data_IF_572213936614
#
_entry.id   IF_572213936614
#
_cell.length_a   1.000
_cell.length_b   1.000
_cell.length_c   1.000
_cell.angle_alpha   90.00
_cell.angle_beta   90.00
_cell.angle_gamma   90.00
#
_symmetry.space_group_name_H-M   'P 1'
#
loop_
_entity.id
_entity.type
_entity.pdbx_description
1 polymer ?
#
# COMPACT_ATOMS: atom_id res chain seq x y z
N UNK A 1 -2.70 -3.75 0.13
CA UNK A 1 -1.62 -2.73 -0.93
C UNK A 1 -0.30 -3.87 -0.63
N UNK A 2 0.57 -3.40 -1.55
CA UNK A 2 1.91 -3.54 -1.27
C UNK A 2 2.70 -2.84 -0.74
N UNK A 3 3.65 -3.09 0.07
CA UNK A 3 4.77 -2.16 1.03
C UNK A 3 5.59 -2.46 0.18
N UNK A 4 6.84 -1.58 0.32
CA UNK A 4 8.17 -2.00 0.30
C UNK A 4 8.42 -1.50 1.50
N UNK A 5 9.93 -2.14 2.17
CA UNK A 5 10.27 -2.13 3.44
C UNK A 5 11.54 -2.00 3.31
N UNK A 6 12.23 -1.40 3.98
CA UNK A 6 13.82 -2.03 4.03
C UNK A 6 14.23 -2.87 5.19
N UNK A 7 15.18 -3.71 4.98
CA UNK A 7 15.82 -4.68 6.11
C UNK A 7 16.56 -4.11 7.26
N UNK A 8 16.84 -2.89 6.57
CA UNK A 8 17.93 -2.18 7.96
C UNK A 8 18.00 -1.07 8.36
N UNK A 9 16.43 -0.09 7.83
CA UNK A 9 15.95 1.16 8.58
C UNK A 9 14.59 0.96 8.41
N UNK A 10 14.58 2.43 8.77
CA UNK A 10 12.87 2.27 9.13
C UNK A 10 12.14 3.28 7.71
N UNK A 11 12.93 2.71 6.69
CA UNK A 11 11.94 3.10 5.48
C UNK A 11 11.42 2.27 5.12
N UNK A 12 10.15 2.93 4.81
CA UNK A 12 8.69 1.76 4.10
C UNK A 12 7.67 2.75 3.51
N UNK A 13 7.48 2.69 2.53
CA UNK A 13 6.55 3.11 1.48
C UNK A 13 5.67 2.28 0.84
N UNK A 14 4.47 2.88 0.43
CA UNK A 14 3.74 1.76 -0.73
C UNK A 14 4.10 1.44 -2.00
N UNK A 15 3.39 0.87 -2.49
CA UNK A 15 4.58 0.50 -4.37
C UNK A 15 4.49 1.44 -5.67
N UNK A 16 3.75 2.27 -4.96
CA UNK A 16 2.76 3.43 -6.22
C UNK A 16 3.91 4.86 -5.78
N UNK A 17 4.73 4.82 -4.40
CA UNK A 17 5.61 5.95 -4.53
C UNK A 17 6.82 5.44 -3.55
N UNK A 18 7.20 4.32 -3.80
CA UNK A 18 8.63 3.60 -3.15
C UNK A 18 9.74 4.01 -4.07
N UNK A 19 10.63 4.76 -3.40
CA UNK A 19 11.54 5.17 -4.36
C UNK A 19 13.17 3.98 -4.27
N UNK A 20 13.89 3.68 -4.78
CA UNK A 20 15.58 2.65 -4.67
C UNK A 20 16.39 3.91 -4.89
N UNK A 21 17.54 3.37 -4.38
CA UNK A 21 18.67 3.63 -4.94
C UNK A 21 18.93 3.54 -6.68
N UNK A 22 19.84 4.64 -7.05
CA UNK A 22 20.54 4.66 -8.31
C UNK A 22 20.97 3.24 -8.71
N UNK A 23 20.58 2.04 -9.57
CA UNK A 23 21.18 0.93 -10.06
C UNK A 23 22.49 1.14 -10.30
N UNK A 24 23.55 0.65 -10.33
CA UNK A 24 24.67 0.19 -11.05
C UNK A 24 24.77 -0.70 -11.50
N UNK A 25 26.20 -1.04 -12.52
CA UNK A 25 26.24 -2.46 -12.83
C UNK A 25 28.16 -2.47 -13.00
N UNK A 26 28.64 -3.54 -12.92
CA UNK A 26 29.97 -4.09 -13.33
C UNK A 26 30.07 -4.23 -14.71
N UNK A 27 28.52 -4.48 -15.76
CA UNK A 27 28.86 -4.89 -16.62
C UNK A 27 29.67 -3.49 -17.47
N UNK A 28 30.64 -3.84 -18.81
CA UNK A 28 31.32 -3.56 -19.24
C UNK A 28 30.40 -2.37 -20.24
N UNK A 29 30.72 -1.18 -20.31
CA UNK A 29 29.79 -0.27 -21.16
C UNK A 29 29.91 -0.57 -22.90
N UNK A 30 28.92 -0.21 -23.41
CA UNK A 30 29.44 -0.04 -24.68
C UNK A 30 30.13 0.77 -25.59
N UNK A 31 31.31 0.48 -26.13
CA UNK A 31 32.37 1.40 -26.35
C UNK A 31 32.02 1.62 -28.06
N UNK A 32 31.03 2.71 -28.57
CA UNK A 32 30.10 3.12 -29.47
C UNK A 32 30.32 5.14 -29.21
N UNK A 33 30.70 5.08 -30.82
CA UNK A 33 30.27 6.70 -31.00
C UNK A 33 28.44 6.82 -31.08
N UNK A 34 27.94 8.09 -30.90
CA UNK A 34 26.19 7.72 -31.27
C UNK A 34 26.02 7.64 -32.80
N UNK A 35 25.85 6.49 -33.19
CA UNK A 35 25.37 5.81 -34.50
C UNK A 35 23.69 4.51 -34.20
N UNK A 36 23.19 5.23 -35.90
CA UNK A 36 22.22 4.32 -36.09
C UNK A 36 22.76 3.49 -36.68
N UNK A 37 22.03 2.03 -36.20
CA UNK A 37 22.20 0.40 -36.84
C UNK A 37 20.72 -0.23 -36.82
N UNK A 38 21.08 -1.00 -38.26
CA UNK A 38 20.06 -1.63 -38.89
C UNK A 38 20.16 -3.04 -37.63
N UNK A 39 19.28 -3.97 -37.07
CA UNK A 39 18.84 -4.40 -35.81
C UNK A 39 17.80 -5.78 -36.35
N UNK A 40 17.93 -6.33 -37.73
CA UNK A 40 16.69 -6.91 -37.69
C UNK A 40 16.67 -7.83 -37.00
N UNK A 41 14.96 -8.12 -36.85
CA UNK A 41 14.63 -8.94 -35.56
C UNK A 41 14.21 -8.86 -34.36
N UNK A 42 15.44 -7.87 -34.05
CA UNK A 42 15.70 -7.00 -32.32
C UNK A 42 14.88 -6.26 -32.25
N UNK A 43 14.07 -6.83 -31.58
CA UNK A 43 12.32 -6.16 -30.82
C UNK A 43 12.62 -5.98 -29.23
N UNK A 44 12.78 -7.22 -28.39
CA UNK A 44 12.74 -7.42 -27.27
C UNK A 44 14.30 -6.61 -26.65
N UNK A 45 14.44 -5.97 -25.88
CA UNK A 45 15.61 -5.73 -24.72
C UNK A 45 16.24 -6.25 -24.69
N UNK A 46 15.87 -7.78 -24.55
CA UNK A 46 16.71 -9.07 -24.60
C UNK A 46 17.60 -9.24 -26.03
N UNK A 47 16.67 -9.16 -27.37
CA UNK A 47 16.88 -9.11 -28.39
C UNK A 47 17.74 -8.15 -28.58
N UNK A 48 17.78 -7.23 -28.43
CA UNK A 48 18.54 -5.42 -28.81
C UNK A 48 20.54 -6.26 -28.46
N UNK A 49 19.77 -6.58 -26.50
CA UNK A 49 21.13 -6.59 -25.48
C UNK A 49 22.11 -7.68 -26.51
N UNK A 50 21.73 -8.82 -26.67
CA UNK A 50 21.65 -10.07 -27.45
C UNK A 50 22.74 -9.54 -28.54
N UNK A 51 22.15 -8.72 -28.95
CA UNK A 51 22.86 -8.16 -30.71
C UNK A 51 23.98 -7.54 -30.63
N UNK A 52 23.78 -6.58 -29.60
CA UNK A 52 25.40 -5.82 -29.60
C UNK A 52 25.82 -6.39 -28.18
N UNK A 53 25.75 -7.58 -27.79
CA UNK A 53 26.51 -8.08 -26.67
C UNK A 53 26.77 -7.51 -25.50
N UNK A 54 25.53 -6.90 -24.95
CA UNK A 54 25.57 -5.87 -23.77
C UNK A 54 24.78 -5.96 -22.82
N UNK A 55 24.48 -6.18 -21.44
CA UNK A 55 23.76 -5.94 -20.29
C UNK A 55 23.05 -5.29 -20.88
N UNK A 56 21.78 -5.84 -20.71
CA UNK A 56 20.55 -4.76 -20.75
C UNK A 56 20.64 -3.74 -20.01
N UNK A 57 20.68 -3.73 -19.41
CA UNK A 57 21.35 -2.40 -18.21
C UNK A 57 21.69 -1.01 -18.90
N UNK A 58 22.03 -1.44 -19.91
CA UNK A 58 22.58 -0.55 -21.24
C UNK A 58 21.45 -0.10 -22.27
N UNK A 59 20.39 -0.52 -22.33
CA UNK A 59 19.21 -0.12 -22.81
C UNK A 59 18.32 0.59 -22.29
N UNK A 60 17.86 1.39 -22.76
CA UNK A 60 16.50 2.37 -22.88
C UNK A 60 14.93 1.53 -23.68
N UNK A 61 14.15 1.28 -22.71
CA UNK A 61 12.74 0.69 -22.89
C UNK A 61 11.71 1.84 -23.06
N UNK A 62 10.85 1.79 -24.20
CA UNK A 62 9.89 2.57 -24.63
C UNK A 62 8.23 2.30 -24.02
N UNK A 63 8.27 2.85 -22.80
CA UNK A 63 6.41 2.36 -22.61
C UNK A 63 5.27 3.21 -23.17
N UNK A 64 4.20 2.82 -24.22
CA UNK A 64 3.34 4.13 -24.77
C UNK A 64 2.27 3.71 -23.84
N UNK A 65 1.56 4.97 -23.47
CA UNK A 65 0.39 4.91 -22.90
C UNK A 65 -0.49 6.09 -23.69
N UNK A 66 -1.88 5.56 -23.57
CA UNK A 66 -2.58 7.03 -23.77
C UNK A 66 -3.16 7.64 -22.54
N UNK A 67 -2.67 8.71 -22.53
CA UNK A 67 -2.81 9.49 -21.03
C UNK A 67 -4.31 10.54 -21.63
N UNK A 68 -5.45 10.50 -20.51
CA UNK A 68 -6.70 10.49 -20.54
C UNK A 68 -6.71 11.80 -19.73
N UNK A 69 -6.71 13.37 -20.22
CA UNK A 69 -6.95 14.66 -19.30
C UNK A 69 -8.10 14.88 -19.04
N UNK A 70 -8.67 15.43 -18.06
CA UNK A 70 -10.10 16.32 -18.01
C UNK A 70 -9.27 17.66 -17.70
N UNK A 71 -9.87 18.93 -18.16
CA UNK A 71 -10.00 20.24 -18.39
C UNK A 71 -10.63 20.54 -17.01
N UNK A 72 -10.77 22.16 -16.92
CA UNK A 72 -11.59 23.12 -15.82
C UNK A 72 -13.06 23.09 -16.22
N UNK A 73 -13.39 22.28 -17.60
CA UNK A 73 -14.85 22.22 -17.91
C UNK A 73 -15.15 21.07 -18.08
N UNK A 74 -14.70 19.83 -17.22
CA UNK A 74 -14.71 18.76 -17.03
C UNK A 74 -14.62 18.11 -19.00
N UNK A 75 -14.06 19.04 -19.87
CA UNK A 75 -14.00 18.44 -21.20
C UNK A 75 -13.24 17.41 -21.03
N UNK A 76 -12.85 16.04 -21.29
CA UNK A 76 -12.07 14.78 -21.83
C UNK A 76 -11.24 15.30 -23.33
N UNK A 77 -10.02 14.95 -23.00
CA UNK A 77 -8.87 15.06 -24.31
C UNK A 77 -8.03 13.59 -24.10
N UNK A 78 -7.71 13.19 -25.19
CA UNK A 78 -6.90 11.85 -24.92
C UNK A 78 -5.14 12.48 -25.82
N UNK A 79 -4.19 11.84 -25.32
CA UNK A 79 -2.83 11.75 -26.03
C UNK A 79 -2.25 10.79 -25.54
N UNK A 80 -1.10 10.55 -26.70
CA UNK A 80 0.07 9.41 -26.51
C UNK A 80 0.99 10.10 -25.56
N UNK A 81 1.21 9.14 -24.65
CA UNK A 81 2.22 9.76 -24.43
C UNK A 81 3.53 8.83 -23.71
N UNK A 82 4.83 9.50 -24.06
CA UNK A 82 5.87 7.96 -24.11
C UNK A 82 6.67 8.33 -22.54
N UNK A 83 6.77 6.72 -22.12
CA UNK A 83 7.69 7.07 -20.66
C UNK A 83 9.25 5.64 -21.37
N UNK A 84 9.94 6.73 -21.05
CA UNK A 84 11.51 5.73 -21.58
C UNK A 84 12.29 5.23 -20.15
N UNK A 85 11.94 4.05 -19.56
CA UNK A 85 12.92 3.05 -18.33
C UNK A 85 13.45 2.58 -18.81
N UNK A 86 14.84 1.98 -17.89
CA UNK A 86 16.15 1.19 -18.36
C UNK A 86 15.21 -0.14 -18.50
N UNK A 87 15.86 -0.39 -19.36
CA UNK A 87 15.58 -2.05 -20.30
C UNK A 87 14.97 -3.27 -19.18
N UNK A 88 15.80 -3.41 -17.92
CA UNK A 88 14.79 -4.07 -17.09
C UNK A 88 14.00 -4.24 -16.42
N UNK A 89 13.51 -2.58 -15.90
CA UNK A 89 12.75 -2.18 -15.43
C UNK A 89 11.50 -1.92 -15.92
N UNK A 90 10.38 -1.74 -14.84
CA UNK A 90 8.97 -2.01 -15.50
C UNK A 90 8.76 -0.22 -14.82
N UNK A 91 7.51 0.16 -15.55
CA UNK A 91 6.75 1.28 -15.76
C UNK A 91 5.77 1.22 -14.23
N UNK A 92 6.20 2.30 -13.16
CA UNK A 92 5.01 2.50 -12.37
C UNK A 92 3.99 3.16 -12.97
N UNK A 93 2.76 2.60 -12.94
CA UNK A 93 1.42 3.43 -13.76
C UNK A 93 1.03 4.73 -13.07
N UNK A 94 0.88 4.48 -11.51
CA UNK A 94 0.83 5.72 -10.88
C UNK A 94 1.59 7.08 -11.05
N UNK A 95 2.99 6.21 -10.71
CA UNK A 95 3.95 7.68 -10.60
C UNK A 95 4.03 7.73 -12.55
N UNK A 96 3.99 7.18 -13.34
CA UNK A 96 3.64 7.65 -14.88
C UNK A 96 2.50 8.66 -15.08
N UNK A 97 1.53 8.09 -14.01
CA UNK A 97 0.30 9.02 -14.47
C UNK A 97 0.27 10.83 -13.70
N UNK A 98 1.05 10.41 -12.98
CA UNK A 98 1.25 11.82 -11.89
C UNK A 98 2.22 12.71 -12.52
N UNK A 99 3.39 11.83 -13.52
CA UNK A 99 4.57 12.70 -13.98
C UNK A 99 3.83 13.14 -15.02
N UNK A 100 2.84 13.24 -16.18
CA UNK A 100 2.63 13.62 -17.18
C UNK A 100 1.05 14.45 -16.43
N UNK A 101 0.67 14.20 -15.17
CA UNK A 101 -0.73 15.30 -14.79
C UNK A 101 -1.76 14.43 -15.62
N UNK A 102 -2.11 13.40 -15.64
CA UNK A 102 -3.14 12.54 -16.17
C UNK A 102 -3.98 11.86 -15.31
N UNK A 103 -4.85 11.82 -15.64
CA UNK A 103 -6.22 11.58 -14.73
C UNK A 103 -6.37 10.41 -14.72
N UNK A 104 -5.98 9.06 -15.98
CA UNK A 104 -5.84 7.82 -16.38
C UNK A 104 -4.59 7.99 -17.03
N UNK A 105 -4.46 6.35 -17.13
CA UNK A 105 -3.32 5.89 -18.55
C UNK A 105 -4.01 4.68 -18.83
N UNK A 106 -3.89 4.28 -19.99
CA UNK A 106 -4.34 3.40 -20.75
C UNK A 106 -3.59 2.72 -21.47
N UNK A 107 -3.72 1.34 -21.86
CA UNK A 107 -2.64 1.00 -22.90
C UNK A 107 -3.04 1.06 -23.83
N UNK A 108 -2.17 2.17 -24.91
CA UNK A 108 -2.58 2.42 -26.53
C UNK A 108 -2.27 1.43 -27.52
N UNK A 109 -3.36 1.42 -28.46
CA UNK A 109 -3.40 0.18 -29.70
C UNK A 109 -2.75 0.16 -30.52
N UNK A 110 -2.34 -0.10 -31.49
CA UNK A 110 -0.80 -0.28 -32.56
C UNK A 110 -1.81 0.66 -33.43
N UNK A 111 -2.98 0.80 -33.44
CA UNK A 111 -3.37 2.22 -34.19
C UNK A 111 -3.12 3.06 -34.12
N UNK A 112 -3.52 3.61 -32.51
CA UNK A 112 -3.21 5.02 -31.93
C UNK A 112 -1.50 5.10 -32.11
N UNK A 113 -1.03 4.24 -31.69
CA UNK A 113 0.60 4.01 -31.94
C UNK A 113 1.03 4.84 -33.52
N UNK A 114 0.67 3.94 -33.96
CA UNK A 114 1.16 4.48 -35.73
C UNK A 114 0.19 5.79 -36.28
N UNK A 115 -1.32 6.75 -35.66
CA UNK A 115 -1.41 7.42 -35.96
C UNK A 115 -0.63 8.60 -35.41
N UNK A 116 -0.27 8.26 -33.98
CA UNK A 116 0.64 9.35 -33.59
C UNK A 116 1.96 9.38 -33.67
N UNK A 117 2.44 8.95 -35.20
CA UNK A 117 3.77 8.95 -36.09
C UNK A 117 5.02 7.65 -35.02
N UNK A 118 4.91 6.80 -34.44
CA UNK A 118 5.18 6.18 -33.56
C UNK A 118 5.66 5.16 -34.17
N UNK A 119 6.63 4.00 -34.09
CA UNK A 119 6.94 2.98 -34.66
C UNK A 119 7.04 2.18 -33.27
N UNK A 120 6.03 1.24 -32.37
CA UNK A 120 5.90 0.13 -31.85
C UNK A 120 7.28 -0.65 -31.33
N UNK A 121 7.94 -0.80 -30.56
CA UNK A 121 9.18 -1.46 -30.38
C UNK A 121 10.28 -1.12 -30.91
N UNK A 122 10.44 0.53 -31.62
CA UNK A 122 11.44 0.95 -32.02
C UNK A 122 11.36 1.87 -31.71
N UNK A 123 10.80 2.40 -30.67
CA UNK A 123 10.86 4.01 -30.16
C UNK A 123 11.69 4.64 -29.00
N UNK A 124 12.29 5.62 -29.46
CA UNK A 124 13.48 6.03 -28.40
C UNK A 124 13.48 7.50 -28.48
N UNK A 125 14.28 8.17 -27.30
CA UNK A 125 13.60 9.60 -27.12
C UNK A 125 14.70 10.80 -28.19
N UNK A 126 16.02 10.05 -28.80
CA UNK A 126 16.58 10.76 -29.82
C UNK A 126 15.64 10.97 -30.89
N UNK A 127 15.81 12.58 -31.51
CA UNK A 127 15.04 12.82 -32.47
C UNK A 127 13.40 12.36 -32.40
N UNK A 128 12.53 12.33 -31.14
CA UNK A 128 11.48 11.96 -31.15
C UNK A 128 10.39 13.52 -31.29
N UNK A 129 9.76 13.64 -31.97
CA UNK A 129 8.69 15.08 -31.97
C UNK A 129 7.60 14.65 -31.86
N UNK A 130 6.77 15.62 -31.75
CA UNK A 130 5.06 15.81 -31.88
C UNK A 130 4.42 15.15 -30.35
N UNK A 131 5.16 14.25 -29.52
CA UNK A 131 4.79 13.25 -28.99
C UNK A 131 5.78 13.97 -27.63
N UNK A 132 5.05 13.85 -26.39
CA UNK A 132 4.76 14.07 -25.46
C UNK A 132 5.48 12.88 -24.51
N UNK A 133 6.78 13.25 -23.94
CA UNK A 133 7.57 11.93 -23.38
C UNK A 133 8.28 12.30 -21.97
N UNK A 134 8.27 11.37 -21.30
CA UNK A 134 9.37 11.61 -20.18
C UNK A 134 10.66 10.13 -19.65
N UNK A 135 11.36 10.11 -19.03
CA UNK A 135 12.55 9.50 -18.96
C UNK A 135 12.23 9.43 -17.39
N UNK A 136 13.21 8.05 -16.89
CA UNK A 136 13.53 7.97 -15.64
C UNK A 136 14.22 8.97 -14.97
N UNK A 137 14.33 8.92 -14.11
CA UNK A 137 15.39 9.69 -13.23
C UNK A 137 17.14 8.70 -13.16
N UNK A 138 16.93 7.45 -12.86
CA UNK A 138 17.75 6.89 -12.74
C UNK A 138 18.73 6.93 -14.00
N UNK A 139 18.46 7.43 -15.32
CA UNK A 139 19.22 7.57 -16.77
C UNK A 139 19.42 8.75 -16.35
N UNK A 140 18.82 9.79 -15.32
CA UNK A 140 19.94 10.83 -15.53
C UNK A 140 21.38 11.10 -15.35
N UNK A 141 22.16 11.83 -16.49
CA UNK A 141 23.49 11.54 -16.22
C UNK A 141 24.16 10.24 -16.97
N UNK A 142 23.26 9.55 -17.54
CA UNK A 142 23.31 8.39 -18.58
C UNK A 142 24.18 8.45 -19.62
N UNK A 143 25.17 7.77 -19.85
CA UNK A 143 26.01 7.83 -21.43
C UNK A 143 25.99 6.21 -22.05
N UNK A 144 26.51 6.30 -23.32
CA UNK A 144 26.83 4.93 -23.70
C UNK A 144 25.36 3.95 -23.76
N UNK A 145 24.10 4.50 -24.05
CA UNK A 145 22.93 3.91 -23.58
C UNK A 145 22.56 3.27 -25.26
N UNK A 146 21.95 2.28 -25.20
CA UNK A 146 20.94 1.81 -26.46
C UNK A 146 19.50 1.69 -26.62
N UNK A 147 18.86 2.71 -27.78
CA UNK A 147 17.89 3.09 -27.44
C UNK A 147 16.88 2.37 -29.14
N UNK A 148 15.86 2.14 -29.26
CA UNK A 148 15.41 3.00 -30.79
C UNK A 148 14.81 3.94 -31.55
N UNK A 149 15.21 3.70 -32.83
CA UNK A 149 15.86 4.90 -33.24
C UNK A 149 14.33 5.43 -34.29
N UNK A 150 13.27 5.43 -33.58
CA UNK A 150 12.01 5.81 -34.15
C UNK A 150 11.98 4.85 -35.73
N UNK A 151 12.28 4.06 -36.28
CA UNK A 151 12.38 3.36 -37.16
C UNK A 151 12.54 2.55 -37.25
N UNK A 152 11.90 1.50 -38.10
CA UNK A 152 11.70 0.01 -37.57
C UNK A 152 13.49 -0.65 -37.92
N UNK A 153 13.49 -1.99 -37.61
CA UNK A 153 14.51 -2.47 -37.22
C UNK A 153 15.79 -1.57 -37.27
N UNK A 154 15.60 -0.73 -36.46
CA UNK A 154 16.84 0.63 -36.47
C UNK A 154 16.94 0.73 -35.25
N UNK A 155 18.22 0.74 -34.10
CA UNK A 155 18.13 1.26 -32.84
C UNK A 155 19.69 2.53 -32.72
N UNK A 156 19.73 3.23 -32.13
CA UNK A 156 20.79 3.74 -31.64
C UNK A 156 21.74 3.43 -30.77
N UNK A 157 23.02 3.39 -31.03
CA UNK A 157 23.80 3.10 -29.88
C UNK A 157 24.78 4.27 -29.35
N UNK A 158 25.62 4.44 -28.37
CA UNK A 158 26.40 5.30 -27.92
C UNK A 158 25.69 6.54 -27.20
N UNK A 159 24.39 6.62 -27.47
CA UNK A 159 23.32 7.56 -26.44
C UNK A 159 23.63 7.94 -25.58
N UNK A 160 23.87 9.76 -24.91
CA UNK A 160 24.18 10.52 -24.14
C UNK A 160 22.82 10.71 -23.74
N UNK A 161 22.22 10.66 -22.32
CA UNK A 161 21.31 10.94 -22.05
C UNK A 161 20.94 12.19 -21.38
N UNK A 162 21.88 12.88 -20.71
CA UNK A 162 22.64 13.98 -20.90
C UNK A 162 21.86 15.38 -21.27
N UNK A 163 21.85 15.35 -22.80
CA UNK A 163 21.49 16.11 -23.51
C UNK A 163 19.69 16.77 -23.26
N UNK A 164 18.76 15.40 -22.64
CA UNK A 164 17.63 15.77 -22.86
C UNK A 164 17.80 17.08 -21.48
N UNK A 165 16.35 17.83 -21.17
CA UNK A 165 15.95 19.28 -20.87
C UNK A 165 15.92 18.16 -19.44
N UNK A 166 16.13 18.66 -18.07
CA UNK A 166 15.92 18.22 -16.80
C UNK A 166 14.41 18.04 -16.04
N UNK A 167 13.56 18.57 -16.72
CA UNK A 167 12.13 18.46 -16.80
C UNK A 167 11.47 17.27 -16.95
N UNK A 168 12.07 16.48 -17.84
CA UNK A 168 11.34 14.89 -18.79
C UNK A 168 11.74 14.46 -17.78
N UNK A 169 12.84 14.28 -16.72
CA UNK A 169 13.15 13.27 -15.66
C UNK A 169 12.27 12.98 -14.25
N UNK A 170 11.52 12.23 -14.61
CA UNK A 170 10.72 11.51 -13.38
C UNK A 170 11.00 10.46 -12.83
N UNK A 171 10.76 9.99 -11.50
CA UNK A 171 10.07 8.95 -10.78
C UNK A 171 9.17 7.94 -11.58
N UNK A 172 10.10 7.02 -12.28
CA UNK A 172 9.03 6.09 -13.45
C UNK A 172 9.09 4.56 -12.69
N UNK A 173 9.98 4.40 -12.25
CA UNK A 173 10.10 2.60 -12.13
C UNK A 173 9.95 2.32 -10.60
N UNK A 174 9.06 1.00 -11.36
CA UNK A 174 8.53 0.48 -10.42
C UNK A 174 9.92 -0.26 -9.57
N UNK A 175 9.65 -0.09 -8.04
CA UNK A 175 10.63 -1.05 -7.05
C UNK A 175 9.89 -2.40 -7.00
N UNK A 176 11.26 -2.83 -6.59
CA UNK A 176 10.81 -4.86 -6.50
C UNK A 176 11.47 -5.20 -4.92
N UNK A 177 11.37 -6.05 -5.00
CA UNK A 177 12.38 -7.53 -3.95
C UNK A 177 13.83 -7.20 -4.72
N UNK A 178 14.25 -6.86 -3.46
CA UNK A 178 15.79 -6.87 -3.64
C UNK A 178 16.51 -5.78 -4.47
N UNK A 179 15.76 -4.50 -4.58
CA UNK A 179 16.30 -3.36 -5.07
C UNK A 179 16.62 -2.57 -3.49
N UNK A 180 17.72 -1.93 -3.77
CA UNK A 180 18.72 -1.14 -2.76
C UNK A 180 17.75 0.26 -2.32
N UNK A 181 17.72 0.12 -1.05
CA UNK A 181 16.74 1.23 -0.01
C UNK A 181 17.64 2.92 -0.06
N UNK A 182 16.68 3.95 -0.65
CA UNK A 182 17.30 5.02 -1.03
C UNK A 182 18.26 5.78 0.37
N UNK A 183 18.13 5.45 1.48
CA UNK A 183 18.72 6.17 2.51
C UNK A 183 19.60 5.28 3.38
N UNK A 184 19.88 4.18 2.95
CA UNK A 184 20.91 3.59 3.70
C UNK A 184 21.52 2.29 3.05
N UNK A 185 21.16 2.03 1.22
CA UNK A 185 21.45 1.32 0.55
C UNK A 185 21.23 -0.32 0.96
N UNK A 186 20.58 -0.68 1.63
CA UNK A 186 20.10 -1.74 2.31
C UNK A 186 19.27 -2.82 1.48
N UNK A 187 18.38 -4.18 1.60
CA UNK A 187 18.20 -4.29 0.92
C UNK A 187 16.59 -4.17 0.92
N UNK A 188 15.33 -4.38 -0.28
CA UNK A 188 14.29 -3.90 0.20
C UNK A 188 13.89 -5.01 0.01
N UNK A 189 12.29 -5.18 0.59
CA UNK A 189 11.81 -6.86 0.66
C UNK A 189 10.19 -6.00 0.24
N UNK A 190 9.10 -6.71 -0.25
CA UNK A 190 7.68 -6.45 -0.15
C UNK A 190 7.29 -7.27 0.83
N UNK A 191 5.97 -6.12 1.74
CA UNK A 191 5.14 -7.03 2.19
C UNK A 191 3.93 -6.87 2.28
N UNK A 192 2.69 -7.34 2.72
CA UNK A 192 1.45 -6.74 2.09
C UNK A 192 1.22 -5.81 3.72
N UNK A 193 0.54 -5.01 3.41
CA UNK A 193 0.08 -3.45 4.18
C UNK A 193 -2.17 -3.91 3.93
N UNK A 194 -2.41 -3.21 5.19
CA UNK A 194 -3.77 -2.74 4.95
C UNK A 194 -3.57 -1.40 5.60
N UNK A 195 -4.56 -0.58 4.29
CA UNK A 195 -4.67 0.97 4.58
C UNK A 195 -5.27 1.34 5.45
N UNK A 196 -5.34 1.93 6.25
CA UNK A 196 -6.08 1.99 7.80
C UNK A 196 -7.08 4.07 7.46
N UNK A 197 -6.03 4.13 6.80
CA UNK A 197 -6.11 5.75 6.27
C UNK A 197 -5.55 6.06 5.18
N UNK A 198 -6.11 7.57 4.21
CA UNK A 198 -5.46 7.95 3.37
C UNK A 198 -5.56 9.59 3.60
N UNK A 199 -4.10 10.24 3.29
CA UNK A 199 -4.36 11.61 2.56
C UNK A 199 -4.36 11.50 1.11
N UNK A 200 -5.45 12.77 1.10
CA UNK A 200 -5.46 13.40 -0.37
C UNK A 200 -5.19 14.94 -0.56
N UNK A 201 -3.99 14.86 -1.80
CA UNK A 201 -3.82 16.37 -1.60
C UNK A 201 -4.54 16.63 -3.17
N UNK A 202 -5.86 17.32 -3.15
CA UNK A 202 -6.30 17.79 -4.01
C UNK A 202 -6.08 19.20 -4.79
N UNK A 203 -5.67 19.37 -4.22
CA UNK A 203 -4.79 21.33 -4.59
C UNK A 203 -6.33 21.99 -4.96
N UNK A 204 -6.59 22.44 -6.79
CA UNK A 204 -7.67 23.12 -6.65
C UNK A 204 -8.46 22.78 -7.60
N UNK A 205 -8.04 20.91 -7.61
CA UNK A 205 -9.05 20.26 -8.55
C UNK A 205 -10.89 20.49 -8.58
N UNK A 206 -10.86 20.65 -7.35
CA UNK A 206 -12.49 20.91 -7.23
C UNK A 206 -12.54 22.24 -7.03
N UNK A 207 -11.67 22.75 -6.02
CA UNK A 207 -12.48 24.75 -6.03
C UNK A 207 -12.66 25.00 -7.20
N UNK A 208 -11.48 25.30 -8.55
CA UNK A 208 -11.89 25.78 -9.80
C UNK A 208 -12.82 25.67 -9.89
N UNK A 209 -13.48 24.69 -10.88
CA UNK A 209 -14.74 24.26 -11.19
C UNK A 209 -16.13 24.55 -10.33
N UNK A 210 -15.64 24.57 -9.26
CA UNK A 210 -16.88 25.10 -8.46
C UNK A 210 -16.70 26.72 -8.14
N UNK A 211 -15.73 27.25 -8.67
CA UNK A 211 -15.53 28.74 -8.39
C UNK A 211 -15.68 28.44 -6.84
N UNK A 212 -14.95 28.07 -6.06
CA UNK A 212 -14.92 27.94 -4.71
C UNK A 212 -13.96 28.80 -3.81
N UNK A 213 -13.86 30.30 -3.84
CA UNK A 213 -12.48 31.10 -4.15
C UNK A 213 -12.81 31.83 -2.52
N UNK A 214 -11.46 32.58 -2.18
CA UNK A 214 -11.54 33.44 -1.28
C UNK A 214 -10.52 34.75 -1.68
N UNK A 215 -10.58 35.78 -0.81
CA UNK A 215 -9.69 36.92 -1.01
C UNK A 215 -8.58 37.03 -0.37
N UNK A 216 -7.12 37.14 -1.25
CA UNK A 216 -6.19 36.80 -0.35
C UNK A 216 -6.34 38.18 0.35
N UNK A 217 -4.89 38.74 1.00
CA UNK A 217 -4.44 39.72 1.56
C UNK A 217 -4.51 40.91 0.70
N UNK A 218 -4.32 41.02 -0.55
CA UNK A 218 -4.50 42.27 -1.90
C UNK A 218 -5.64 41.71 -2.24
N UNK A 219 -7.01 41.66 -1.72
CA UNK A 219 -7.75 41.44 -2.18
C UNK A 219 -8.46 40.82 -3.31
N UNK A 220 -7.41 39.82 -4.16
CA UNK A 220 -7.33 39.25 -5.37
C UNK A 220 -7.83 37.72 -4.57
N UNK A 221 -9.37 37.50 -6.05
CA UNK A 221 -9.80 36.16 -5.30
C UNK A 221 -8.34 34.73 -6.17
N UNK A 222 -8.72 33.95 -4.88
CA UNK A 222 -8.21 32.32 -5.28
C UNK A 222 -8.63 31.13 -4.91
N UNK A 223 -8.66 30.50 -5.73
CA UNK A 223 -9.38 29.22 -5.53
C UNK A 223 -9.04 28.26 -3.67
N UNK A 224 -9.84 27.81 -2.98
CA UNK A 224 -8.98 26.96 -2.08
C UNK A 224 -8.17 26.49 -2.17
N UNK A 225 -6.72 26.24 -1.56
CA UNK A 225 -6.29 24.66 -1.92
C UNK A 225 -7.01 23.40 -0.68
N UNK A 226 -7.21 22.49 -1.41
CA UNK A 226 -8.18 21.63 -0.57
C UNK A 226 -7.18 20.13 -0.01
N UNK A 227 -7.44 19.45 0.81
CA UNK A 227 -6.59 18.12 1.26
C UNK A 227 -8.71 17.51 1.60
N UNK A 228 -8.23 16.15 1.49
CA UNK A 228 -9.15 15.13 1.88
C UNK A 228 -8.46 14.15 2.82
N UNK A 229 -8.74 14.15 3.93
CA UNK A 229 -8.22 12.97 5.16
C UNK A 229 -9.02 11.99 5.50
N UNK A 230 -8.80 10.44 5.07
CA UNK A 230 -10.26 9.38 4.76
C UNK A 230 -9.20 8.43 6.30
N UNK A 231 -10.45 8.21 6.91
CA UNK A 231 -10.45 6.47 7.78
C UNK A 231 -11.02 5.88 7.74
N UNK A 232 -10.74 4.47 7.78
CA UNK A 232 -11.28 3.05 7.17
C UNK A 232 -12.30 2.80 8.75
N UNK A 233 -12.90 3.43 8.88
CA UNK A 233 -12.98 3.34 10.41
C UNK A 233 -13.85 1.55 10.85
N UNK A 234 -14.65 1.13 9.65
CA UNK A 234 -14.98 -0.21 9.50
C UNK A 234 -13.84 -1.03 9.39
N UNK A 235 -13.19 -0.49 8.94
CA UNK A 235 -11.62 -1.52 7.94
C UNK A 235 -10.70 -1.42 9.45
N UNK A 236 -11.02 -0.57 10.58
CA UNK A 236 -10.38 -0.51 12.17
C UNK A 236 -10.49 -1.95 12.56
N UNK A 237 -11.66 -2.17 12.34
CA UNK A 237 -12.27 -3.97 13.34
C UNK A 237 -11.47 -5.21 12.58
N UNK A 238 -11.43 -4.88 11.11
CA UNK A 238 -10.59 -6.17 10.46
C UNK A 238 -9.04 -6.14 10.43
N UNK A 239 -8.96 -4.82 10.81
CA UNK A 239 -7.11 -4.80 11.30
C UNK A 239 -6.43 -4.85 12.39
N UNK A 240 -7.59 -4.77 13.23
CA UNK A 240 -7.55 -4.98 14.99
C UNK A 240 -7.14 -6.77 14.59
N UNK A 241 -8.20 -7.09 14.18
CA UNK A 241 -8.15 -8.77 14.50
C UNK A 241 -7.22 -9.45 13.55
N UNK A 242 -7.01 -9.19 12.35
CA UNK A 242 -5.72 -9.15 11.40
C UNK A 242 -4.43 -9.13 12.57
N UNK A 243 -4.27 -8.19 13.26
CA UNK A 243 -2.90 -8.06 13.96
C UNK A 243 -2.83 -8.87 15.12
N UNK A 244 -3.76 -8.89 15.78
CA UNK A 244 -4.04 -10.57 16.71
C UNK A 244 -5.18 -10.96 16.85
N UNK A 245 -4.50 -11.99 17.16
CA UNK A 245 -5.25 -13.79 16.81
C UNK A 245 -4.35 -14.58 17.04
N UNK A 246 -4.71 -15.33 17.04
CA UNK A 246 -4.45 -16.80 17.76
C UNK A 246 -5.11 -17.90 17.11
N UNK A 247 -4.87 -19.49 16.92
CA UNK A 247 -5.16 -20.29 16.40
C UNK A 247 -7.01 -20.49 16.59
N UNK A 248 -6.89 -19.80 17.98
CA UNK A 248 -7.97 -20.55 18.52
C UNK A 248 -9.32 -19.37 18.55
N UNK A 249 -8.78 -18.45 17.71
CA UNK A 249 -9.87 -17.05 17.61
C UNK A 249 -8.80 -15.74 17.90
N UNK A 250 -10.07 -14.53 18.07
CA UNK A 250 -9.34 -13.09 18.24
C UNK A 250 -8.85 -12.70 19.43
N UNK A 251 -8.11 -12.22 19.61
CA UNK A 251 -7.59 -11.30 20.95
C UNK A 251 -7.41 -10.06 20.63
N UNK A 252 -8.97 -9.57 21.30
CA UNK A 252 -9.03 -8.21 21.38
C UNK A 252 -7.84 -7.42 22.22
N UNK A 253 -7.91 -6.36 21.96
CA UNK A 253 -7.84 -4.95 22.67
C UNK A 253 -8.41 -4.80 23.16
N UNK A 254 -8.28 -3.63 24.76
CA UNK A 254 -9.41 -3.85 25.73
C UNK A 254 -9.70 -2.36 25.58
N UNK A 255 -9.81 -1.75 25.04
CA UNK A 255 -10.47 -0.28 23.76
C UNK A 255 -11.42 -0.57 22.95
N UNK A 256 -10.94 -1.49 22.19
CA UNK A 256 -11.54 -1.89 21.27
C UNK A 256 -12.43 -3.28 21.09
N UNK A 257 -12.54 -3.79 22.04
CA UNK A 257 -13.50 -5.75 22.85
C UNK A 257 -14.90 -5.34 22.55
N UNK A 258 -15.87 -5.29 21.82
CA UNK A 258 -17.45 -4.92 22.34
C UNK A 258 -17.38 -5.46 24.02
N UNK A 259 -17.08 -6.50 24.75
CA UNK A 259 -17.05 -6.26 25.88
C UNK A 259 -15.96 -6.98 26.50
N UNK A 260 -15.64 -6.40 27.46
CA UNK A 260 -14.34 -6.29 28.45
C UNK A 260 -14.38 -7.42 28.85
N UNK A 261 -15.74 -8.19 29.37
CA UNK A 261 -15.40 -9.31 30.32
C UNK A 261 -16.62 -9.98 29.71
N UNK A 262 -16.56 -11.84 29.82
CA UNK A 262 -17.58 -12.44 30.31
C UNK A 262 -18.07 -13.06 30.75
N UNK A 263 -19.13 -13.45 31.71
CA UNK A 263 -19.53 -14.06 32.73
C UNK A 263 -20.03 -15.50 32.09
N UNK A 264 -19.62 -16.44 32.02
CA UNK A 264 -19.47 -17.87 31.89
C UNK A 264 -20.39 -18.68 33.02
N UNK A 265 -21.68 -18.95 33.02
CA UNK A 265 -21.97 -20.07 33.91
C UNK A 265 -21.70 -21.14 33.49
N UNK A 266 -21.23 -22.26 34.13
CA UNK A 266 -20.73 -23.52 33.82
C UNK A 266 -21.73 -23.90 34.01
N UNK A 267 -23.14 -24.47 34.71
CA UNK A 267 -23.77 -25.02 34.92
C UNK A 267 -25.24 -24.62 35.37
N UNK A 268 -26.13 -24.14 34.65
CA UNK A 268 -27.42 -24.01 35.41
C UNK A 268 -28.36 -24.29 36.39
N UNK A 269 -27.86 -25.69 36.29
CA UNK A 269 -28.81 -25.83 37.89
C UNK A 269 -28.67 -25.84 39.01
N UNK A 270 -27.15 -25.03 38.98
CA UNK A 270 -26.88 -24.75 40.31
C UNK A 270 -27.41 -23.07 40.49
N UNK A 271 -28.69 -23.12 40.86
CA UNK A 271 -29.24 -21.99 41.48
C UNK A 271 -28.12 -21.07 42.35
N UNK A 272 -27.42 -20.99 43.26
CA UNK A 272 -26.21 -19.90 43.70
C UNK A 272 -25.41 -19.93 42.71
N UNK A 273 -24.83 -20.56 41.82
CA UNK A 273 -24.23 -19.87 40.72
C UNK A 273 -24.39 -18.86 39.67
N UNK A 274 -26.42 -19.18 39.55
CA UNK A 274 -26.72 -18.49 38.29
C UNK A 274 -27.22 -17.35 39.10
N UNK A 275 -27.41 -17.02 40.15
CA UNK A 275 -27.48 -15.83 41.07
C UNK A 275 -26.36 -15.04 41.16
N UNK A 276 -25.45 -15.45 41.62
CA UNK A 276 -24.06 -15.07 42.01
C UNK A 276 -23.61 -14.45 40.40
N UNK A 277 -23.42 -15.13 39.30
CA UNK A 277 -23.15 -14.58 38.39
C UNK A 277 -24.20 -13.45 37.42
N UNK A 278 -25.57 -13.73 37.68
CA UNK A 278 -26.17 -12.02 37.59
C UNK A 278 -26.17 -11.22 38.42
N UNK A 279 -26.11 -11.40 39.68
CA UNK A 279 -25.80 -10.08 40.32
C UNK A 279 -24.47 -9.19 40.05
N UNK A 280 -23.14 -10.17 40.01
CA UNK A 280 -21.72 -9.96 39.12
C UNK A 280 -22.09 -9.15 38.03
N UNK A 281 -23.13 -9.72 36.95
CA UNK A 281 -23.19 -8.82 35.82
C UNK A 281 -24.14 -7.34 36.37
N UNK A 282 -25.10 -7.44 36.72
CA UNK A 282 -25.59 -6.22 37.29
C UNK A 282 -24.68 -5.25 37.80
N UNK A 283 -23.62 -5.35 38.59
CA UNK A 283 -22.96 -4.59 39.35
C UNK A 283 -21.25 -4.02 38.00
N UNK A 284 -21.24 -5.27 37.84
CA UNK A 284 -20.43 -4.72 36.64
C UNK A 284 -21.17 -3.47 35.39
N UNK A 285 -22.26 -3.47 35.60
CA UNK A 285 -23.23 -3.08 34.38
C UNK A 285 -23.02 -1.52 34.76
N UNK A 286 -23.83 -1.83 36.12
CA UNK A 286 -23.91 -0.48 37.23
C UNK A 286 -22.90 0.62 37.23
N UNK A 287 -21.43 -0.22 37.03
CA UNK A 287 -20.44 0.40 36.98
C UNK A 287 -19.53 0.93 35.65
N UNK A 288 -20.71 0.68 34.40
CA UNK A 288 -20.57 1.34 33.59
C UNK A 288 -19.40 0.31 32.45
N UNK A 289 -18.91 -1.09 32.81
CA UNK A 289 -18.45 -1.75 32.39
C UNK A 289 -19.10 -2.54 31.57
N UNK A 290 -18.21 -2.83 30.18
CA UNK A 290 -19.24 -3.15 29.13
C UNK A 290 -18.81 -5.08 29.72
N UNK A 291 -19.79 -5.99 29.94
CA UNK A 291 -19.72 -6.99 30.02
C UNK A 291 -20.85 -7.66 29.38
N UNK A 292 -20.82 -9.50 29.30
CA UNK A 292 -21.49 -10.28 28.57
C UNK A 292 -21.50 -11.30 29.71
N UNK A 293 -23.03 -11.69 29.61
CA UNK A 293 -23.39 -13.29 30.64
C UNK A 293 -23.84 -13.98 29.56
N UNK A 294 -23.35 -15.57 29.22
CA UNK A 294 -23.14 -16.26 28.55
C UNK A 294 -24.66 -17.42 29.95
N UNK A 295 -25.39 -17.54 29.63
CA UNK A 295 -26.82 -17.86 30.79
C UNK A 295 -27.20 -18.94 29.83
N UNK A 296 -26.86 -19.48 28.51
CA UNK A 296 -27.35 -20.45 27.47
C UNK A 296 -26.73 -21.74 28.05
N UNK A 297 -28.46 -22.98 28.04
CA UNK A 297 -28.07 -23.99 28.12
C UNK A 297 -27.39 -25.18 27.35
N UNK A 298 -25.88 -24.32 27.35
CA UNK A 298 -24.99 -24.93 26.71
C UNK A 298 -24.04 -25.70 27.20
N UNK A 299 -22.86 -26.80 26.79
CA UNK A 299 -22.17 -27.27 27.67
C UNK A 299 -20.88 -26.35 27.88
N UNK A 300 -20.69 -26.65 29.14
CA UNK A 300 -19.25 -25.58 29.52
C UNK A 300 -18.08 -25.26 28.36
N UNK A 301 -17.76 -26.70 27.82
CA UNK A 301 -16.71 -26.65 26.91
C UNK A 301 -17.18 -26.07 25.71
N UNK A 302 -18.46 -25.58 25.47
CA UNK A 302 -18.91 -24.97 23.88
C UNK A 302 -18.50 -23.49 24.45
N UNK A 303 -18.72 -23.10 25.53
CA UNK A 303 -18.89 -21.57 25.99
C UNK A 303 -17.49 -21.43 26.25
N UNK A 304 -16.47 -22.16 26.52
CA UNK A 304 -15.15 -21.76 26.52
C UNK A 304 -14.66 -21.58 24.80
N UNK A 305 -14.73 -22.66 24.45
CA UNK A 305 -14.54 -22.31 22.72
C UNK A 305 -14.93 -20.80 22.33
N UNK A 306 -16.39 -20.86 22.49
CA UNK A 306 -16.84 -19.88 21.74
C UNK A 306 -16.43 -18.12 22.31
N UNK A 307 -15.68 -18.14 23.73
CA UNK A 307 -15.21 -16.84 24.40
C UNK A 307 -13.90 -17.11 23.93
N UNK A 308 -13.25 -18.21 22.95
CA UNK A 308 -11.77 -18.32 22.76
C UNK A 308 -11.89 -17.73 21.68
N UNK A 309 -13.15 -18.17 20.90
CA UNK A 309 -13.10 -17.90 19.42
C UNK A 309 -13.68 -16.33 19.44
N UNK A 310 -14.48 -15.77 20.28
CA UNK A 310 -14.96 -14.35 20.73
C UNK A 310 -13.85 -13.50 20.75
N UNK A 311 -12.74 -13.77 21.90
CA UNK A 311 -11.70 -13.24 21.96
C UNK A 311 -11.68 -12.34 22.94
N UNK A 312 -13.04 -11.92 24.21
CA UNK A 312 -12.76 -11.03 24.45
C UNK A 312 -11.92 -10.80 25.66
N UNK A 313 -11.52 -9.56 26.55
CA UNK A 313 -10.40 -9.73 27.08
C UNK A 313 -10.19 -10.99 28.18
N UNK A 314 -11.23 -10.78 28.90
CA UNK A 314 -11.52 -11.81 30.67
C UNK A 314 -12.81 -12.33 30.19
N UNK A 315 -12.64 -13.79 30.67
CA UNK A 315 -13.94 -14.12 31.70
C UNK A 315 -13.75 -14.65 32.40
N UNK A 316 -14.91 -14.40 33.22
CA UNK A 316 -15.39 -14.96 34.74
C UNK A 316 -16.00 -16.24 34.47
N UNK A 317 -15.34 -17.51 35.03
CA UNK A 317 -16.22 -18.78 34.85
C UNK A 317 -16.82 -18.76 36.35
N UNK A 318 -17.97 -18.90 36.62
CA UNK A 318 -18.79 -19.21 37.75
C UNK A 318 -19.08 -20.82 37.83
N UNK A 319 -18.58 -21.59 38.47
CA UNK A 319 -18.47 -22.77 38.51
C UNK A 319 -18.49 -23.74 39.94
N UNK A 320 -17.85 -25.04 39.95
CA UNK A 320 -17.76 -25.96 41.10
C UNK A 320 -17.08 -25.30 42.33
N UNK A 321 -16.72 -23.88 41.90
CA UNK A 321 -15.23 -23.75 43.32
C UNK A 321 -16.01 -22.41 43.78
N UNK A 322 -17.48 -21.90 43.11
CA UNK A 322 -18.11 -20.83 43.93
C UNK A 322 -18.93 -21.87 45.25
N UNK A 323 -18.92 -22.68 45.37
CA UNK A 323 -19.25 -23.52 47.01
C UNK A 323 -17.98 -23.40 47.85
N UNK A 324 -16.73 -23.19 47.51
CA UNK A 324 -15.53 -22.93 48.43
C UNK A 324 -15.66 -21.14 48.19
N UNK A 325 -16.47 -20.80 47.45
CA UNK A 325 -16.65 -18.90 47.64
C UNK A 325 -15.58 -18.62 46.62
N UNK A 326 -14.85 -19.36 45.57
CA UNK A 326 -13.83 -19.05 44.35
C UNK A 326 -14.17 -19.11 43.12
N UNK A 327 -13.85 -18.24 42.18
CA UNK A 327 -14.34 -18.33 40.96
C UNK A 327 -12.96 -18.02 40.08
N UNK A 328 -13.27 -18.11 39.09
CA UNK A 328 -11.99 -18.51 37.48
C UNK A 328 -12.11 -17.13 36.85
N UNK A 329 -10.91 -16.09 37.09
CA UNK A 329 -10.68 -15.40 35.86
C UNK A 329 -9.75 -15.56 34.76
N UNK A 330 -10.06 -15.72 33.82
CA UNK A 330 -9.50 -16.39 32.47
C UNK A 330 -8.64 -14.71 31.90
N UNK A 331 -7.87 -14.76 31.38
CA UNK A 331 -7.23 -13.41 30.37
C UNK A 331 -7.01 -14.58 29.50
N UNK A 332 -7.59 -13.87 28.05
CA UNK A 332 -7.60 -14.57 26.97
C UNK A 332 -6.42 -14.91 25.71
N UNK A 333 -5.86 -13.72 26.03
CA UNK A 333 -4.31 -13.73 25.89
C UNK A 333 -3.53 -15.01 26.37
N UNK A 334 -3.09 -16.16 25.94
CA UNK A 334 -2.44 -17.28 26.82
C UNK A 334 -3.62 -17.86 27.58
N UNK A 335 -4.38 -17.88 27.71
CA UNK A 335 -5.52 -18.68 28.39
C UNK A 335 -4.80 -18.88 30.15
N UNK A 336 -4.28 -17.92 30.23
CA UNK A 336 -3.99 -17.80 31.98
C UNK A 336 -5.64 -17.52 32.86
N UNK A 337 -5.11 -18.70 33.79
CA UNK A 337 -5.88 -18.47 34.81
C UNK A 337 -5.37 -18.33 35.93
N UNK A 338 -6.56 -17.91 36.73
CA UNK A 338 -6.19 -16.67 38.33
C UNK A 338 -7.71 -17.61 39.09
N UNK A 339 -7.51 -17.57 40.47
CA UNK A 339 -8.31 -18.32 40.81
C UNK A 339 -8.54 -17.04 42.02
N UNK A 340 -9.49 -16.18 42.01
CA UNK A 340 -10.22 -15.35 42.59
C UNK A 340 -11.33 -15.42 43.62
N UNK A 341 -11.03 -15.43 45.00
CA UNK A 341 -12.68 -15.17 46.00
C UNK A 341 -13.34 -14.51 45.22
N UNK A 342 -14.70 -15.44 45.26
CA UNK A 342 -15.84 -14.39 44.96
C UNK A 342 -15.94 -13.29 45.54
N UNK A 343 -15.68 -12.95 47.14
CA UNK A 343 -16.27 -11.39 47.36
C UNK A 343 -15.37 -10.35 47.28
N UNK A 344 -13.95 -10.99 46.34
CA UNK A 344 -13.08 -9.80 45.71
C UNK A 344 -13.16 -9.67 44.42
N UNK A 345 -14.00 -10.53 43.19
CA UNK A 345 -13.88 -10.58 42.04
C UNK A 345 -14.48 -9.00 41.53
N UNK A 346 -15.58 -8.41 42.02
CA UNK A 346 -15.79 -6.88 41.16
C UNK A 346 -14.77 -5.96 41.60
N UNK A 347 -14.06 -6.31 42.53
CA UNK A 347 -12.78 -4.51 42.97
C UNK A 347 -11.85 -5.63 41.56
N UNK A 348 -11.84 -6.55 41.64
CA UNK A 348 -10.11 -7.17 40.85
C UNK A 348 -11.01 -6.70 39.52
N UNK A 349 -11.86 -6.74 39.22
CA UNK A 349 -12.20 -6.95 37.48
C UNK A 349 -12.81 -4.93 37.45
N UNK A 350 -12.66 -4.45 38.40
CA UNK A 350 -12.82 -2.82 38.24
C UNK A 350 -10.78 -2.38 38.37
N UNK A 351 -10.25 -3.29 38.62
CA UNK A 351 -8.74 -2.81 38.91
C UNK A 351 -8.19 -3.08 37.36
N UNK A 352 -8.55 -4.34 36.53
CA UNK A 352 -8.15 -4.16 35.55
C UNK A 352 -8.91 -3.18 34.34
#
# INVERSE_FOLDING_TARGET
>A
DDIIVCENCDYAANIEAATRAKRTTQAERPEADAAKFLTPNAKTIKDVAEFFRVDEFYCIKAVIKKAIFIDAKGEKSEKIVVFFVRGEDELQEVKAQNACAALELADATEAEIAAAGLVGGFCGPVGLKGVEFYIDKELQGESQMICGANERDYHFVGVSVSSFNAERFKDLTAVKAGDKCPCCGGNLSVSKGIEVGHIFKLGTKYSEPMNATFLDENGKAKPFIMGCYGIGVSRLVAVAVEAKHDEKGIIWNETLAPFKFEIIISNLKDEEGVKFAQGLYEDLRAAGVSVLLDDRNERFGVKMSEFELMGFPYAVIVGKGLAEGTVELVTRGGLVKETVKASEILARLKSL
#
